data_IF_459441115680
#
_entry.id   IF_459441115680
#
_cell.length_a   1.000
_cell.length_b   1.000
_cell.length_c   1.000
_cell.angle_alpha   90.00
_cell.angle_beta   90.00
_cell.angle_gamma   90.00
#
_symmetry.space_group_name_H-M   'P 1'
#
loop_
_entity.id
_entity.type
_entity.pdbx_description
1 polymer ?
#
# COMPACT_ATOMS: atom_id res chain seq x y z
N UNK A 1 -11.08 -6.45 -8.63
CA UNK A 1 -10.47 -5.67 -9.03
C UNK A 1 -9.30 -5.25 -8.16
N UNK A 2 -8.82 -5.44 -6.72
CA UNK A 2 -8.22 -5.47 -5.85
C UNK A 2 -6.78 -4.97 -6.49
N UNK A 3 -6.09 -6.44 -7.28
CA UNK A 3 -4.90 -6.99 -7.46
C UNK A 3 -4.45 -6.10 -8.78
N UNK A 4 -5.70 -5.86 -9.87
CA UNK A 4 -5.27 -4.82 -11.04
C UNK A 4 -5.17 -3.16 -10.62
N UNK A 5 -5.49 -2.99 -8.98
CA UNK A 5 -5.62 -1.59 -8.53
C UNK A 5 -3.87 -1.41 -8.35
N UNK A 6 -3.80 -2.02 -7.82
CA UNK A 6 -1.73 -2.39 -7.04
C UNK A 6 -1.52 -2.23 -8.46
N UNK A 7 -1.19 -3.18 -9.08
CA UNK A 7 -0.54 -3.70 -10.52
C UNK A 7 -0.84 -2.21 -10.47
N UNK A 8 -1.69 -1.06 -11.52
CA UNK A 8 -1.71 -0.04 -11.90
C UNK A 8 -1.09 1.26 -10.71
N UNK A 9 -0.84 0.91 -9.67
CA UNK A 9 0.03 1.73 -8.70
C UNK A 9 1.30 1.27 -9.18
N UNK A 10 1.45 0.28 -9.47
CA UNK A 10 3.43 -0.07 -9.45
C UNK A 10 3.57 0.30 -11.08
N UNK A 11 2.29 0.29 -11.72
CA UNK A 11 2.91 0.76 -13.16
C UNK A 11 3.52 2.35 -13.47
N UNK A 12 3.25 2.92 -12.45
CA UNK A 12 4.10 4.19 -12.34
C UNK A 12 5.01 4.36 -11.75
N UNK A 13 5.64 3.17 -10.89
CA UNK A 13 7.16 3.24 -10.57
C UNK A 13 7.83 1.97 -11.11
N UNK A 14 8.38 2.57 -12.16
CA UNK A 14 9.56 1.73 -13.23
C UNK A 14 10.51 0.98 -12.61
N UNK A 15 10.69 1.36 -11.01
CA UNK A 15 12.09 0.76 -10.24
C UNK A 15 11.00 -0.02 -9.85
N UNK A 16 10.18 -0.05 -9.10
CA UNK A 16 9.60 -1.11 -8.63
C UNK A 16 8.69 -1.99 -9.45
N UNK A 17 8.95 -2.28 -10.72
CA UNK A 17 8.14 -3.02 -11.55
C UNK A 17 9.14 -3.68 -11.75
N UNK A 18 10.53 -3.27 -12.18
CA UNK A 18 11.69 -4.23 -12.50
C UNK A 18 12.51 -4.83 -11.11
N UNK A 19 11.89 -4.53 -10.00
CA UNK A 19 11.82 -4.96 -8.64
C UNK A 19 11.20 -6.39 -8.84
N UNK A 20 10.14 -6.23 -9.47
CA UNK A 20 9.61 -7.87 -9.00
C UNK A 20 9.59 -8.58 -10.46
N UNK A 21 9.54 -7.88 -11.35
CA UNK A 21 9.92 -8.47 -12.55
C UNK A 21 11.44 -8.67 -13.45
N UNK A 22 11.31 -10.00 -13.22
CA UNK A 22 13.15 -10.52 -13.48
C UNK A 22 13.56 -10.67 -14.68
N UNK A 23 12.74 -11.09 -15.20
CA UNK A 23 12.66 -11.52 -16.86
C UNK A 23 11.70 -10.15 -17.74
N UNK A 24 12.85 -9.09 -17.65
CA UNK A 24 12.53 -7.85 -17.83
C UNK A 24 11.94 -7.76 -19.37
N UNK A 25 12.56 -8.80 -20.30
CA UNK A 25 12.20 -9.03 -22.00
C UNK A 25 11.59 -9.91 -22.27
N UNK A 26 11.12 -10.38 -23.51
CA UNK A 26 10.17 -12.02 -23.96
C UNK A 26 11.28 -12.35 -23.87
N UNK A 27 11.42 -13.90 -23.52
CA UNK A 27 11.78 -14.85 -23.41
C UNK A 27 11.16 -15.93 -24.22
N UNK A 28 11.95 -16.58 -24.85
CA UNK A 28 11.75 -17.61 -26.27
C UNK A 28 11.27 -18.82 -25.67
N UNK A 29 11.80 -18.69 -24.69
CA UNK A 29 11.80 -20.25 -23.66
C UNK A 29 10.02 -20.12 -23.16
N UNK A 30 9.34 -18.88 -22.80
CA UNK A 30 8.44 -19.01 -22.11
C UNK A 30 8.61 -18.99 -20.78
N UNK A 31 9.51 -18.67 -20.15
CA UNK A 31 10.19 -18.95 -18.99
C UNK A 31 10.30 -17.84 -18.22
N UNK A 32 9.31 -16.95 -17.01
CA UNK A 32 9.05 -15.89 -16.32
C UNK A 32 9.65 -16.03 -15.03
N UNK A 33 10.20 -14.94 -14.07
CA UNK A 33 10.93 -14.76 -12.67
C UNK A 33 9.85 -13.64 -12.60
N UNK A 34 9.23 -14.34 -11.20
CA UNK A 34 8.27 -12.69 -10.44
C UNK A 34 8.11 -12.80 -9.44
N UNK A 35 8.84 -11.95 -8.83
CA UNK A 35 8.95 -11.65 -7.14
C UNK A 35 8.49 -10.97 -6.53
N UNK A 36 7.52 -12.03 -5.65
CA UNK A 36 6.46 -11.23 -4.90
C UNK A 36 6.57 -11.61 -3.55
N UNK A 37 6.63 -10.28 -2.78
CA UNK A 37 6.66 -10.29 -1.29
C UNK A 37 5.65 -10.81 -0.08
N UNK A 38 5.45 -12.47 -0.09
CA UNK A 38 4.29 -13.23 0.45
C UNK A 38 4.61 -13.27 2.32
N UNK A 39 4.31 -12.91 3.26
CA UNK A 39 4.06 -13.00 4.30
C UNK A 39 5.16 -12.37 4.76
N UNK A 40 5.46 -11.01 4.17
CA UNK A 40 6.71 -10.46 4.42
C UNK A 40 7.95 -10.87 4.28
N UNK A 41 8.71 -11.75 3.10
CA UNK A 41 9.34 -12.82 2.66
C UNK A 41 8.91 -12.46 1.05
N UNK A 42 10.60 -11.91 0.39
CA UNK A 42 10.41 -11.88 -0.97
C UNK A 42 10.85 -13.43 -1.61
N UNK A 43 9.71 -13.97 -2.08
CA UNK A 43 9.74 -15.29 -3.22
C UNK A 43 9.99 -14.69 -4.58
N UNK A 44 10.72 -15.72 -4.79
CA UNK A 44 10.66 -15.36 -7.07
C UNK A 44 9.71 -16.86 -7.43
N UNK A 45 8.96 -16.62 -7.76
CA UNK A 45 7.91 -17.46 -8.25
C UNK A 45 7.95 -17.43 -9.70
N UNK A 46 8.60 -18.72 -10.40
CA UNK A 46 8.75 -19.16 -11.84
C UNK A 46 7.65 -19.64 -12.13
N UNK A 47 7.36 -19.06 -13.18
CA UNK A 47 6.09 -18.95 -14.10
C UNK A 47 6.45 -19.00 -15.92
N UNK A 48 5.50 -20.34 -16.72
CA UNK A 48 5.42 -20.24 -18.24
C UNK A 48 4.37 -19.13 -18.88
N UNK A 49 4.04 -18.89 -19.79
CA UNK A 49 3.37 -17.82 -20.77
C UNK A 49 1.92 -18.40 -21.27
N UNK A 50 1.82 -19.87 -21.12
CA UNK A 50 0.35 -19.98 -20.84
C UNK A 50 -0.63 -19.57 -20.16
N UNK A 51 -1.55 -18.40 -20.72
CA UNK A 51 -2.96 -17.87 -19.74
C UNK A 51 -3.81 -18.76 -20.39
N UNK A 52 -5.03 -18.50 -19.35
CA UNK A 52 -6.13 -18.45 -19.46
C UNK A 52 -6.89 -17.73 -20.24
N UNK A 53 -7.36 -18.50 -21.89
CA UNK A 53 -7.62 -17.90 -22.92
C UNK A 53 -9.22 -18.39 -23.32
N UNK A 54 -9.70 -16.84 -23.55
CA UNK A 54 -11.73 -17.34 -24.00
C UNK A 54 -10.97 -18.24 -25.96
N UNK A 55 -12.48 -18.87 -26.48
CA UNK A 55 -12.43 -19.24 -27.47
C UNK A 55 -11.63 -18.50 -28.80
N UNK A 56 -11.34 -16.80 -28.45
CA UNK A 56 -11.09 -15.89 -29.48
C UNK A 56 -9.70 -15.02 -29.05
N UNK A 57 -9.78 -16.51 -28.10
CA UNK A 57 -7.64 -16.54 -27.43
C UNK A 57 -7.29 -14.48 -26.99
N UNK A 58 -8.65 -14.67 -26.52
CA UNK A 58 -8.32 -12.64 -25.94
C UNK A 58 -7.85 -13.70 -23.84
N UNK A 59 -7.58 -13.09 -23.67
CA UNK A 59 -7.16 -12.81 -21.72
C UNK A 59 -8.44 -13.23 -21.00
N UNK A 60 -8.70 -14.03 -20.59
CA UNK A 60 -9.67 -14.03 -19.26
C UNK A 60 -9.57 -13.35 -17.81
N UNK A 61 -8.27 -13.27 -17.78
CA UNK A 61 -8.22 -12.33 -16.62
C UNK A 61 -7.45 -11.24 -16.84
N UNK A 62 -6.62 -10.87 -15.91
CA UNK A 62 -5.50 -8.70 -16.31
C UNK A 62 -5.38 -8.94 -17.65
N UNK A 63 -5.51 -7.92 -18.64
CA UNK A 63 -4.76 -7.92 -19.58
C UNK A 63 -4.49 -6.36 -19.86
N UNK A 64 -3.10 -5.65 -20.14
CA UNK A 64 -2.55 -4.86 -20.15
C UNK A 64 -2.97 -4.48 -21.89
N UNK A 65 -2.78 -3.10 -21.83
CA UNK A 65 -3.20 -2.40 -23.44
C UNK A 65 -1.41 -2.75 -23.98
N UNK A 66 -1.82 -2.90 -25.40
CA UNK A 66 -0.44 -3.00 -26.10
C UNK A 66 0.10 -4.34 -26.48
N UNK A 67 -0.63 -5.46 -25.87
CA UNK A 67 0.05 -6.55 -25.66
C UNK A 67 0.97 -6.66 -24.70
N UNK A 68 1.20 -6.30 -23.31
CA UNK A 68 2.07 -5.80 -22.39
C UNK A 68 1.72 -6.76 -21.84
N UNK A 69 3.00 -7.76 -21.62
CA UNK A 69 2.88 -8.87 -20.48
C UNK A 69 2.85 -8.84 -19.09
N UNK A 70 3.80 -8.26 -18.47
CA UNK A 70 3.57 -7.78 -17.42
C UNK A 70 2.64 -7.97 -16.26
N UNK A 71 1.39 -6.92 -16.42
CA UNK A 71 0.35 -7.77 -15.30
C UNK A 71 0.26 -8.86 -15.50
N UNK A 72 -0.49 -9.42 -16.44
CA UNK A 72 -0.97 -10.88 -16.79
C UNK A 72 -0.18 -12.36 -15.82
N UNK A 73 1.30 -11.59 -16.42
CA UNK A 73 2.59 -12.28 -15.72
C UNK A 73 2.64 -12.23 -14.03
N UNK A 74 2.38 -11.33 -13.83
CA UNK A 74 2.29 -11.13 -12.02
C UNK A 74 1.05 -11.23 -11.47
N UNK A 75 -0.32 -11.17 -11.89
CA UNK A 75 -1.76 -11.95 -11.53
C UNK A 75 -0.98 -13.39 -11.77
N UNK A 76 -0.31 -13.87 -12.48
CA UNK A 76 -0.48 -15.65 -12.44
C UNK A 76 0.77 -16.05 -11.68
N UNK A 77 1.68 -15.51 -10.83
CA UNK A 77 2.76 -15.54 -10.10
C UNK A 77 2.03 -15.14 -8.69
N UNK A 78 1.17 -14.51 -8.86
CA UNK A 78 -0.08 -14.47 -7.38
C UNK A 78 -0.71 -15.71 -7.71
N UNK A 79 -1.59 -15.86 -8.24
CA UNK A 79 -2.47 -17.46 -8.58
C UNK A 79 -1.65 -18.56 -8.29
N UNK A 80 -0.36 -18.71 -9.14
CA UNK A 80 0.55 -19.81 -8.15
C UNK A 80 0.51 -20.04 -7.18
N UNK A 81 1.11 -18.77 -6.27
CA UNK A 81 2.13 -18.68 -4.92
C UNK A 81 -0.04 -18.64 -3.96
N UNK A 82 -0.83 -18.40 -4.01
CA UNK A 82 -1.79 -18.88 -3.33
C UNK A 82 -2.74 -20.28 -4.11
N UNK A 83 -2.41 -20.95 -5.02
CA UNK A 83 -2.80 -21.90 -5.50
C UNK A 83 -4.19 -22.05 -6.89
N UNK A 84 -4.55 -21.52 -6.93
CA UNK A 84 -5.31 -20.80 -8.12
C UNK A 84 -5.53 -19.80 -8.39
N UNK A 85 -6.25 -19.42 -9.39
CA UNK A 85 -6.49 -17.72 -10.00
C UNK A 85 -7.85 -17.36 -9.06
N UNK A 86 -8.51 -19.13 -9.29
CA UNK A 86 -10.14 -18.30 -8.31
C UNK A 86 -9.77 -18.01 -6.40
N UNK A 87 -8.12 -18.49 -5.87
CA UNK A 87 -8.31 -18.26 -4.80
C UNK A 87 -7.51 -16.63 -4.77
N UNK A 88 -7.79 -15.45 -5.76
CA UNK A 88 -7.88 -14.23 -5.56
C UNK A 88 -9.00 -13.70 -5.88
N UNK A 89 -9.92 -14.34 -5.67
CA UNK A 89 -11.16 -13.90 -5.46
C UNK A 89 -11.39 -13.03 -4.21
N UNK A 90 -11.52 -12.03 -3.96
CA UNK A 90 -12.49 -11.17 -2.43
C UNK A 90 -11.05 -10.86 -1.86
N UNK A 91 -9.89 -9.61 -2.28
CA UNK A 91 -8.80 -9.67 -1.68
C UNK A 91 -9.30 -8.06 -1.52
N UNK A 92 -7.87 -7.37 -0.77
CA UNK A 92 -8.29 -5.66 -0.80
C UNK A 92 -6.89 -5.09 -1.36
N UNK A 93 -7.12 -4.09 -2.07
CA UNK A 93 -5.96 -3.24 -2.80
C UNK A 93 -4.70 -3.05 -1.62
N UNK A 94 -4.77 -2.88 -0.29
CA UNK A 94 -3.65 -3.29 0.49
C UNK A 94 -2.97 -4.60 0.64
N UNK A 95 -3.62 -5.47 0.57
CA UNK A 95 -3.34 -7.18 -0.19
C UNK A 95 -2.27 -6.77 -1.03
N UNK A 96 -2.46 -6.50 -2.17
CA UNK A 96 -2.18 -6.02 -3.31
C UNK A 96 -0.90 -5.12 -3.31
N UNK A 97 -0.99 -3.96 -2.49
CA UNK A 97 0.08 -2.91 -2.54
C UNK A 97 0.98 -3.88 -1.60
N UNK A 98 1.29 -4.60 -0.35
CA UNK A 98 1.70 -5.44 0.16
C UNK A 98 2.17 -6.65 -0.41
N UNK A 99 1.65 -7.17 -0.92
CA UNK A 99 2.43 -8.65 -1.86
C UNK A 99 3.33 -7.90 -3.17
N UNK A 100 3.24 -6.46 -3.36
CA UNK A 100 3.99 -6.18 -4.43
C UNK A 100 5.18 -5.67 -4.17
N UNK A 101 5.14 -4.46 -2.68
CA UNK A 101 5.58 -3.76 -2.35
C UNK A 101 6.64 -4.57 -1.37
N UNK A 102 6.23 -4.87 -0.59
CA UNK A 102 6.62 -5.75 0.46
C UNK A 102 6.50 -5.08 2.01
N UNK A 103 6.26 -3.87 1.72
CA UNK A 103 6.19 -2.20 2.76
C UNK A 103 4.63 -2.54 3.42
N UNK A 104 4.56 -1.91 4.53
CA UNK A 104 3.14 -1.40 5.21
C UNK A 104 2.54 -0.29 4.58
N UNK A 105 1.50 -0.69 4.52
CA UNK A 105 -0.05 0.14 3.83
C UNK A 105 -0.62 0.49 4.89
N UNK A 106 -1.52 1.79 5.07
CA UNK A 106 -2.05 2.70 5.73
C UNK A 106 -3.73 2.14 4.59
N UNK A 107 -4.47 2.35 5.88
CA UNK A 107 -5.88 2.45 5.03
C UNK A 107 -6.69 3.51 5.79
N UNK A 108 -7.45 4.26 5.22
CA UNK A 108 -7.98 5.66 5.60
C UNK A 108 -9.45 5.05 5.15
N UNK A 109 -10.47 4.67 5.80
CA UNK A 109 -12.10 4.64 5.82
C UNK A 109 -12.75 5.78 5.56
N UNK A 110 -13.20 6.37 4.10
CA UNK A 110 -14.21 7.39 4.15
C UNK A 110 -15.38 7.15 5.08
N UNK A 111 -16.06 5.95 4.82
CA UNK A 111 -17.70 5.65 5.53
C UNK A 111 -17.64 6.36 6.88
N UNK A 112 -19.01 6.96 7.17
CA UNK A 112 -19.48 7.30 8.18
C UNK A 112 -19.53 7.26 9.64
N UNK A 113 -18.08 7.14 10.56
CA UNK A 113 -18.49 6.65 11.99
C UNK A 113 -18.46 7.81 12.61
N UNK A 114 -19.31 7.73 13.23
CA UNK A 114 -20.15 9.19 14.10
C UNK A 114 -19.09 9.94 15.21
N UNK A 115 -17.79 9.69 14.99
CA UNK A 115 -16.94 11.02 15.53
C UNK A 115 -16.39 11.78 14.74
N UNK A 116 -16.06 12.88 14.84
CA UNK A 116 -15.48 14.27 14.06
C UNK A 116 -14.59 13.28 13.07
N UNK A 117 -15.23 13.46 11.88
CA UNK A 117 -14.42 12.99 10.56
C UNK A 117 -13.64 14.36 10.47
N UNK A 118 -12.12 14.13 11.26
CA UNK A 118 -11.40 15.47 10.52
C UNK A 118 -10.93 15.34 9.42
N UNK A 119 -11.93 16.22 8.17
CA UNK A 119 -11.71 16.24 6.65
C UNK A 119 -10.31 17.00 6.39
N UNK A 120 -9.77 17.56 7.60
CA UNK A 120 -8.45 18.19 7.11
C UNK A 120 -7.34 17.55 7.24
N UNK A 121 -7.40 16.51 8.49
CA UNK A 121 -6.50 15.72 8.87
C UNK A 121 -6.30 14.47 7.66
N UNK A 122 -6.97 14.20 7.42
CA UNK A 122 -7.11 13.34 6.14
C UNK A 122 -6.39 14.27 5.04
N UNK A 123 -7.23 15.27 4.64
CA UNK A 123 -6.25 15.96 3.64
C UNK A 123 -5.13 16.70 3.65
N UNK A 124 -4.47 16.70 4.97
CA UNK A 124 -3.42 17.34 5.33
C UNK A 124 -2.32 15.73 5.26
N UNK A 125 -2.62 14.80 5.43
CA UNK A 125 -2.17 13.66 5.44
C UNK A 125 -1.86 13.02 3.77
N UNK A 126 -2.69 13.33 2.71
CA UNK A 126 -3.21 13.07 1.50
C UNK A 126 -1.95 13.80 0.79
N UNK A 127 -1.81 15.02 1.37
CA UNK A 127 -1.42 16.50 0.37
C UNK A 127 0.10 15.79 0.89
N UNK A 128 0.57 15.38 2.04
CA UNK A 128 2.23 15.35 2.70
C UNK A 128 2.74 13.99 1.83
N UNK A 129 2.01 13.14 1.79
CA UNK A 129 1.71 11.35 1.06
C UNK A 129 2.62 12.21 -0.60
N UNK A 130 1.13 12.86 -1.29
CA UNK A 130 1.37 13.32 -2.39
C UNK A 130 2.98 14.06 -3.08
N UNK A 131 3.43 14.61 -2.02
CA UNK A 131 4.43 15.39 -1.74
C UNK A 131 5.49 14.54 -1.87
N UNK A 132 5.61 13.60 -0.97
CA UNK A 132 6.36 12.19 -0.66
C UNK A 132 6.84 11.55 -1.99
N UNK A 133 5.56 11.49 -3.01
CA UNK A 133 5.41 10.91 -4.36
C UNK A 133 5.31 9.40 -3.30
N UNK A 134 4.37 9.12 -2.37
CA UNK A 134 3.73 7.82 -2.70
C UNK A 134 2.95 7.30 -3.17
N UNK A 135 2.68 5.83 -3.24
CA UNK A 135 1.78 4.94 -3.95
C UNK A 135 0.71 5.05 -3.20
N UNK A 136 -0.79 6.24 -3.53
CA UNK A 136 -1.42 5.94 -2.98
C UNK A 136 -3.07 5.69 -3.68
N UNK A 137 -3.78 5.08 -3.37
CA UNK A 137 -4.63 4.01 -3.97
C UNK A 137 -6.06 4.65 -3.36
N UNK A 138 -7.13 4.47 -4.17
CA UNK A 138 -8.72 4.23 -3.46
C UNK A 138 -9.91 3.57 -4.25
N UNK A 139 -10.66 3.31 -3.21
CA UNK A 139 -11.25 2.77 -3.88
C UNK A 139 -13.05 3.21 -4.04
N UNK A 140 -13.57 3.15 -4.92
CA UNK A 140 -15.29 3.64 -4.92
C UNK A 140 -16.25 2.89 -4.61
N UNK A 141 -17.51 2.91 -4.60
CA UNK A 141 -18.41 1.75 -4.24
C UNK A 141 -18.66 1.62 -2.48
N UNK A 142 -19.60 3.24 -2.08
CA UNK A 142 -20.07 3.94 -0.93
C UNK A 142 -21.50 3.04 -0.89
N UNK A 143 -21.56 2.33 0.79
CA UNK A 143 -22.92 1.78 0.29
C UNK A 143 -24.12 2.46 0.29
N UNK A 144 -24.07 4.04 0.41
CA UNK A 144 -24.61 5.24 0.95
C UNK A 144 -25.00 5.70 -0.87
N UNK A 145 -24.48 5.15 -2.16
CA UNK A 145 -25.15 5.67 -2.77
C UNK A 145 -25.27 4.68 -3.82
N UNK A 146 -26.34 5.18 -4.62
CA UNK A 146 -26.69 3.80 -5.80
C UNK A 146 -25.68 3.88 -6.86
N UNK A 147 -26.08 2.40 -7.79
CA UNK A 147 -25.08 2.60 -8.89
C UNK A 147 -25.83 3.28 -9.73
N UNK A 148 -27.33 3.95 -10.01
CA UNK A 148 -27.22 4.62 -10.72
C UNK A 148 -26.87 6.26 -11.18
N UNK A 149 -26.33 6.53 -9.16
CA UNK A 149 -25.64 7.64 -9.30
C UNK A 149 -24.18 7.69 -9.64
N UNK A 150 -23.76 6.66 -9.64
CA UNK A 150 -22.29 6.73 -9.93
C UNK A 150 -22.23 6.23 -11.95
N UNK A 151 -23.37 5.32 -11.81
CA UNK A 151 -23.40 5.81 -13.54
C UNK A 151 -23.71 6.98 -14.47
N UNK A 152 -24.41 8.25 -13.75
CA UNK A 152 -24.53 9.46 -13.97
C UNK A 152 -23.59 10.45 -13.86
N UNK A 153 -22.54 9.96 -12.70
CA UNK A 153 -21.42 10.77 -12.58
C UNK A 153 -20.46 9.99 -13.96
N UNK A 154 -20.19 8.97 -14.43
CA UNK A 154 -19.38 8.14 -14.84
C UNK A 154 -18.23 8.00 -13.91
N UNK A 155 -18.00 7.56 -12.82
CA UNK A 155 -17.73 7.16 -11.54
C UNK A 155 -17.95 5.06 -11.58
N UNK A 156 -16.91 4.34 -12.16
CA UNK A 156 -17.34 2.88 -11.99
C UNK A 156 -17.17 2.40 -10.34
N UNK A 157 -19.02 1.92 -10.02
CA UNK A 157 -18.58 1.37 -8.41
C UNK A 157 -17.89 0.66 -8.54
N UNK A 158 -17.41 0.18 -7.34
CA UNK A 158 -16.86 -0.86 -6.77
C UNK A 158 -15.51 -1.18 -7.12
N UNK A 159 -14.83 -0.40 -7.85
CA UNK A 159 -13.72 -0.01 -8.79
C UNK A 159 -12.42 0.55 -7.35
N UNK A 160 -11.20 0.64 -8.18
CA UNK A 160 -10.35 0.73 -7.34
C UNK A 160 -9.25 1.61 -8.64
N UNK A 161 -9.26 2.91 -8.12
CA UNK A 161 -8.49 3.64 -8.49
C UNK A 161 -7.31 4.41 -8.12
N UNK A 162 -6.29 4.98 -8.63
CA UNK A 162 -4.55 5.80 -8.54
C UNK A 162 -5.03 7.22 -7.54
N UNK A 163 -4.56 8.13 -6.92
CA UNK A 163 -4.34 8.91 -6.82
C UNK A 163 -2.97 9.70 -7.05
N UNK A 164 -3.35 10.31 -7.88
CA UNK A 164 -1.84 10.57 -8.57
C UNK A 164 -1.33 12.45 -7.99
N UNK A 165 -2.17 13.17 -7.79
CA UNK A 165 -1.71 14.25 -6.34
C UNK A 165 -3.06 14.69 -6.30
N UNK A 166 -2.66 15.46 -5.30
CA UNK A 166 -3.86 16.34 -4.22
C UNK A 166 -3.41 17.67 -4.62
N UNK A 167 -4.38 18.90 -4.79
CA UNK A 167 -4.27 20.19 -5.01
C UNK A 167 -4.58 21.29 -4.21
N UNK A 168 -4.53 22.24 -3.18
CA UNK A 168 -5.24 23.36 -2.14
C UNK A 168 -5.50 24.80 -2.92
N UNK A 169 -6.04 25.07 -3.18
CA UNK A 169 -5.89 26.81 -3.55
C UNK A 169 -6.49 27.43 -2.45
N UNK A 170 -5.67 28.00 -1.45
CA UNK A 170 -5.75 29.45 -0.66
C UNK A 170 -6.74 29.33 -0.03
N UNK A 171 -7.92 28.39 -0.08
CA UNK A 171 -8.46 28.24 1.36
C UNK A 171 -9.12 26.74 1.44
N UNK A 172 -9.79 26.32 2.72
CA UNK A 172 -9.80 24.67 2.59
C UNK A 172 -10.75 24.54 1.89
N UNK A 173 -11.89 25.23 1.34
CA UNK A 173 -13.10 24.85 0.53
C UNK A 173 -12.35 24.68 -0.41
N UNK A 174 -11.48 24.86 -1.40
CA UNK A 174 -11.47 24.62 -2.57
C UNK A 174 -9.94 23.42 -2.98
N UNK A 175 -10.38 22.21 -2.40
CA UNK A 175 -9.73 21.26 -2.68
C UNK A 175 -9.47 20.04 -3.80
N UNK A 176 -9.39 19.62 -4.23
CA UNK A 176 -8.85 18.68 -5.91
C UNK A 176 -8.05 17.87 -5.86
N UNK A 177 -8.65 16.49 -6.32
CA UNK A 177 -7.71 15.61 -5.85
C UNK A 177 -7.66 15.02 -8.13
N UNK A 178 -6.89 14.89 -7.99
CA UNK A 178 -6.03 13.55 -9.09
C UNK A 178 -6.40 11.98 -9.33
N UNK A 179 -7.37 12.04 -9.57
CA UNK A 179 -7.54 10.14 -9.63
C UNK A 179 -7.19 9.72 -11.28
N UNK A 180 -6.94 8.48 -11.38
CA UNK A 180 -6.85 8.18 -12.58
C UNK A 180 -7.71 5.98 -12.12
N UNK A 181 -8.50 5.87 -13.30
CA UNK A 181 -8.74 5.18 -13.65
C UNK A 181 -7.68 4.11 -14.47
N UNK A 182 -7.32 2.82 -13.52
CA UNK A 182 -6.60 2.03 -14.50
C UNK A 182 -7.39 1.95 -15.84
N UNK A 183 -8.12 1.47 -16.27
CA UNK A 183 -9.13 0.70 -17.12
C UNK A 183 -9.07 1.56 -18.29
N UNK A 184 -9.34 3.25 -17.80
CA UNK A 184 -9.36 4.44 -18.51
C UNK A 184 -10.85 4.76 -19.18
N UNK A 185 -12.09 4.10 -18.36
CA UNK A 185 -13.23 4.00 -18.92
C UNK A 185 -14.21 5.41 -18.16
N UNK A 186 -13.53 6.26 -17.13
CA UNK A 186 -14.06 7.03 -16.66
C UNK A 186 -14.07 8.25 -17.33
N UNK A 187 -15.11 8.76 -17.92
CA UNK A 187 -15.30 9.76 -18.46
C UNK A 187 -15.75 11.50 -17.69
N UNK A 188 -15.45 10.94 -16.51
CA UNK A 188 -15.46 12.20 -15.65
C UNK A 188 -15.10 13.41 -15.83
N UNK A 189 -16.27 14.18 -15.60
CA UNK A 189 -15.84 15.86 -15.90
C UNK A 189 -16.87 16.30 -14.73
N UNK A 190 -16.26 17.35 -14.37
CA UNK A 190 -16.44 18.51 -13.14
C UNK A 190 -16.60 20.20 -13.51
N UNK A 191 -17.87 20.64 -13.75
CA UNK A 191 -17.95 21.61 -14.18
C UNK A 191 -16.79 22.79 -13.14
N UNK A 192 -16.98 22.31 -11.77
CA UNK A 192 -16.07 23.43 -10.92
C UNK A 192 -14.53 23.19 -11.30
N UNK A 193 -14.57 22.14 -11.66
CA UNK A 193 -12.68 22.39 -12.28
C UNK A 193 -12.62 22.38 -13.74
N UNK A 194 -12.34 23.82 -14.02
CA UNK A 194 -12.41 24.44 -15.49
C UNK A 194 -11.24 24.63 -15.93
N UNK A 195 -11.21 24.70 -17.37
CA UNK A 195 -9.72 25.07 -17.69
C UNK A 195 -8.91 26.28 -17.78
N UNK A 196 -9.32 27.15 -16.76
CA UNK A 196 -8.84 28.51 -16.05
C UNK A 196 -7.95 27.91 -14.62
N UNK A 197 -8.82 27.22 -14.04
CA UNK A 197 -8.05 26.45 -13.12
C UNK A 197 -6.42 25.36 -13.07
N UNK A 198 -7.24 24.52 -14.04
CA UNK A 198 -6.17 23.72 -14.90
C UNK A 198 -4.98 24.56 -14.86
N UNK A 199 -5.19 25.39 -16.05
CA UNK A 199 -4.31 26.68 -16.19
C UNK A 199 -3.38 27.43 -15.41
N UNK A 200 -4.40 28.16 -14.44
CA UNK A 200 -4.15 28.91 -13.31
C UNK A 200 -2.64 28.05 -12.13
N UNK A 201 -3.22 26.22 -12.13
CA UNK A 201 -2.53 25.55 -11.11
C UNK A 201 -1.32 25.27 -12.22
N UNK A 202 -0.88 25.51 -13.17
CA UNK A 202 -0.25 24.59 -14.36
C UNK A 202 0.05 23.09 -13.75
N UNK A 203 -1.26 22.70 -13.46
CA UNK A 203 -2.02 21.05 -14.13
C UNK A 203 -1.86 20.36 -15.31
N UNK A 204 -1.29 19.33 -15.40
CA UNK A 204 -1.77 18.75 -16.79
C UNK A 204 -3.31 18.49 -16.83
N UNK A 205 -3.89 19.26 -18.13
CA UNK A 205 -5.16 19.16 -18.62
C UNK A 205 -5.42 17.57 -18.74
N UNK A 206 -6.10 17.05 -17.79
CA UNK A 206 -6.29 15.31 -18.16
C UNK A 206 -6.92 14.66 -19.15
N UNK A 207 -7.41 15.95 -19.87
CA UNK A 207 -8.37 15.94 -21.24
C UNK A 207 -7.24 15.22 -22.75
N UNK A 208 -6.12 16.11 -22.32
CA UNK A 208 -5.07 16.22 -22.92
C UNK A 208 -4.13 14.72 -22.59
N UNK A 209 -4.38 14.02 -22.06
CA UNK A 209 -3.62 12.87 -21.45
C UNK A 209 -4.34 11.40 -22.46
N UNK A 210 -3.76 10.73 -22.85
CA UNK A 210 -4.62 9.47 -23.34
C UNK A 210 -4.40 8.35 -21.23
N UNK A 211 -4.25 8.85 -20.74
CA UNK A 211 -4.04 8.06 -19.23
C UNK A 211 -4.67 8.21 -18.32
N UNK A 212 -6.20 8.10 -18.99
CA UNK A 212 -7.43 7.78 -18.12
C UNK A 212 -7.72 8.61 -16.45
N UNK A 213 -6.89 9.97 -16.90
CA UNK A 213 -7.21 10.63 -15.08
C UNK A 213 -8.27 11.57 -15.38
N UNK A 214 -8.41 12.22 -14.15
CA UNK A 214 -9.63 12.81 -14.16
C UNK A 214 -9.49 13.72 -12.15
N UNK A 215 -9.70 15.33 -12.66
CA UNK A 215 -9.68 16.35 -11.64
C UNK A 215 -11.43 15.80 -11.02
N UNK A 216 -11.21 15.46 -9.53
CA UNK A 216 -12.40 15.99 -8.80
C UNK A 216 -12.18 16.54 -7.37
N UNK A 217 -13.33 17.18 -7.14
CA UNK A 217 -13.15 18.33 -5.82
C UNK A 217 -13.06 17.15 -4.40
N UNK A 218 -12.44 18.00 -3.58
CA UNK A 218 -12.49 16.83 -2.22
C UNK A 218 -14.18 16.47 -1.95
N UNK A 219 -15.08 17.21 -1.69
CA UNK A 219 -16.25 17.34 -1.63
C UNK A 219 -16.88 16.02 -2.36
N UNK A 220 -16.58 15.91 -3.46
CA UNK A 220 -17.13 15.04 -4.47
C UNK A 220 -16.25 13.36 -4.17
N UNK A 221 -15.31 13.96 -3.99
CA UNK A 221 -14.39 12.77 -3.53
C UNK A 221 -15.17 11.93 -2.49
N UNK A 222 -15.13 12.55 -1.12
CA UNK A 222 -16.07 12.15 0.12
C UNK A 222 -17.11 11.35 -0.75
N UNK A 223 -17.83 11.88 -1.33
CA UNK A 223 -19.21 11.55 -1.74
C UNK A 223 -19.18 9.92 -2.36
N UNK A 224 -17.95 9.97 -2.91
CA UNK A 224 -17.86 8.77 -4.27
C UNK A 224 -17.10 7.44 -3.55
N UNK A 225 -16.15 8.23 -2.95
CA UNK A 225 -14.95 6.97 -2.65
C UNK A 225 -14.70 6.73 -1.45
N UNK A 226 -14.78 5.22 -1.10
CA UNK A 226 -14.70 4.76 0.79
C UNK A 226 -13.74 4.45 1.10
N UNK A 227 -12.01 4.59 0.32
CA UNK A 227 -11.48 4.54 1.07
C UNK A 227 -10.08 4.81 0.40
N UNK A 228 -9.14 5.44 0.95
CA UNK A 228 -7.64 5.92 0.68
C UNK A 228 -6.62 4.71 1.70
N UNK A 229 -5.82 3.93 0.51
CA UNK A 229 -5.10 3.35 0.68
C UNK A 229 -3.22 3.97 0.10
N UNK A 230 -2.68 4.11 1.61
CA UNK A 230 -1.18 4.82 1.18
C UNK A 230 0.30 4.11 1.39
N UNK A 231 0.53 3.32 0.70
CA UNK A 231 2.10 2.48 0.63
C UNK A 231 3.08 3.18 1.24
N UNK A 232 4.28 3.07 2.09
CA UNK A 232 5.22 3.31 2.84
C UNK A 232 6.36 3.54 1.46
N UNK A 233 5.93 3.12 0.18
CA UNK A 233 7.24 2.38 -0.40
C UNK A 233 7.69 3.52 -0.66
N UNK A 234 9.31 3.47 -0.83
CA UNK A 234 10.34 4.60 -1.35
C UNK A 234 11.30 3.71 -2.12
N UNK A 235 11.82 3.65 -3.02
CA UNK A 235 12.94 3.17 -3.73
C UNK A 235 14.25 3.33 -3.88
N UNK A 236 14.36 4.13 -2.59
CA UNK A 236 15.91 4.32 -1.99
C UNK A 236 15.96 3.83 -0.63
N UNK A 237 15.19 3.26 0.04
CA UNK A 237 15.13 2.76 1.32
C UNK A 237 16.03 1.40 0.82
N UNK A 238 16.66 1.13 2.01
CA UNK A 238 17.43 -0.40 2.34
C UNK A 238 16.31 -1.04 3.55
N UNK A 239 15.98 -2.31 2.33
CA UNK A 239 15.43 -3.19 2.98
C UNK A 239 16.25 -4.33 3.36
N UNK A 240 15.47 -4.86 4.54
CA UNK A 240 16.01 -5.85 5.35
C UNK A 240 14.65 -6.68 6.49
N UNK A 241 14.79 -8.24 6.21
CA UNK A 241 13.62 -8.53 6.14
C UNK A 241 14.41 -10.21 7.46
N UNK A 242 14.01 -9.88 8.33
CA UNK A 242 13.95 -11.56 9.08
C UNK A 242 12.73 -11.85 9.89
N UNK A 243 12.98 -13.50 9.39
CA UNK A 243 12.07 -14.06 10.39
C UNK A 243 11.92 -13.96 12.04
N UNK A 244 11.05 -13.65 12.55
CA UNK A 244 11.18 -14.10 13.90
C UNK A 244 10.05 -14.54 14.88
N UNK A 245 10.64 -15.52 16.09
CA UNK A 245 9.46 -16.18 17.07
C UNK A 245 9.15 -15.13 18.22
N UNK A 246 7.55 -14.71 17.66
CA UNK A 246 7.49 -14.35 18.93
C UNK A 246 7.15 -15.25 20.65
N UNK A 247 8.40 -15.40 21.41
CA UNK A 247 8.04 -15.99 22.46
C UNK A 247 6.58 -15.93 23.37
N UNK A 248 6.43 -17.11 24.11
CA UNK A 248 5.34 -17.14 24.86
C UNK A 248 5.42 -17.34 26.22
N UNK A 249 6.43 -17.44 26.78
CA UNK A 249 6.78 -17.60 28.38
C UNK A 249 8.06 -16.84 28.46
N UNK A 250 7.78 -16.79 29.53
CA UNK A 250 8.92 -15.89 30.58
C UNK A 250 10.28 -16.58 30.64
N UNK A 251 10.46 -17.86 30.23
CA UNK A 251 11.81 -19.02 29.86
C UNK A 251 12.43 -18.86 28.95
N UNK A 252 12.06 -18.63 27.71
CA UNK A 252 12.33 -18.75 26.25
C UNK A 252 13.24 -17.37 26.30
N UNK A 253 14.21 -17.49 25.52
CA UNK A 253 15.09 -16.49 24.70
C UNK A 253 14.38 -15.62 23.99
N UNK A 254 14.39 -14.83 24.25
CA UNK A 254 14.12 -13.46 22.97
C UNK A 254 15.25 -12.83 22.01
N UNK A 255 14.73 -12.88 20.98
CA UNK A 255 15.60 -12.58 20.01
C UNK A 255 15.47 -11.28 19.56
N UNK A 256 17.02 -10.66 19.81
CA UNK A 256 16.82 -9.39 20.21
C UNK A 256 17.74 -8.68 18.93
N UNK A 257 17.46 -7.46 17.95
CA UNK A 257 18.14 -7.52 16.63
C UNK A 257 18.69 -5.80 17.64
N UNK A 258 20.11 -5.63 16.87
CA UNK A 258 21.43 -4.66 17.26
C UNK A 258 21.22 -3.92 15.99
N UNK A 259 21.10 -2.58 16.10
CA UNK A 259 20.65 -1.40 15.24
C UNK A 259 22.36 -0.42 15.53
N UNK A 260 23.22 -0.51 14.20
CA UNK A 260 23.91 0.78 14.52
C UNK A 260 23.75 1.46 13.58
N UNK A 261 23.18 3.22 13.85
CA UNK A 261 22.66 3.85 13.03
C UNK A 261 24.14 4.70 12.88
N UNK A 262 25.18 4.67 12.05
CA UNK A 262 25.86 5.87 11.82
C UNK A 262 25.99 7.61 11.51
N UNK A 263 24.18 7.58 11.25
CA UNK A 263 23.85 9.31 11.29
C UNK A 263 22.20 8.90 11.19
N UNK A 264 22.28 9.79 11.31
CA UNK A 264 20.59 10.33 11.54
C UNK A 264 20.00 9.70 10.39
N UNK A 265 19.39 9.03 10.74
CA UNK A 265 18.54 8.23 9.51
C UNK A 265 16.66 7.88 9.78
N UNK A 266 16.23 7.92 9.06
CA UNK A 266 15.04 7.47 8.99
C UNK A 266 14.49 5.86 8.88
N UNK A 267 14.10 5.44 9.74
CA UNK A 267 13.57 3.85 9.60
C UNK A 267 12.32 3.27 9.99
N UNK A 268 11.76 2.30 9.01
CA UNK A 268 10.40 1.95 9.57
C UNK A 268 10.62 0.26 10.28
N UNK A 269 9.90 0.30 10.89
CA UNK A 269 10.19 -1.16 11.71
C UNK A 269 8.26 -1.93 11.40
N UNK A 270 8.18 -2.78 10.97
CA UNK A 270 6.85 -3.23 10.59
C UNK A 270 7.26 -5.21 10.97
N UNK A 271 5.93 -5.32 11.87
CA UNK A 271 5.69 -6.56 11.59
C UNK A 271 4.54 -7.23 10.91
N UNK A 272 5.02 -8.50 10.11
CA UNK A 272 4.11 -9.03 9.38
C UNK A 272 4.09 -10.72 9.78
N UNK A 273 2.49 -10.61 9.74
CA UNK A 273 2.22 -11.98 10.74
C UNK A 273 1.93 -12.22 9.00
N UNK A 274 1.95 -13.94 9.37
CA UNK A 274 1.62 -14.81 8.22
C UNK A 274 0.34 -15.48 7.95
N UNK A 275 -0.56 -14.89 6.93
CA UNK A 275 -1.79 -15.48 6.76
C UNK A 275 -2.25 -16.48 7.54
N UNK A 276 -1.67 -17.90 7.58
CA UNK A 276 -2.03 -18.74 8.72
C UNK A 276 -2.50 -18.26 10.14
N UNK A 277 -1.40 -17.71 10.43
CA UNK A 277 -1.45 -16.73 12.13
C UNK A 277 -2.02 -15.87 11.94
N UNK A 278 -3.23 -15.17 11.05
CA UNK A 278 -4.60 -14.30 11.05
C UNK A 278 -6.00 -15.32 11.29
N UNK A 279 -5.68 -16.72 10.78
CA UNK A 279 -6.67 -17.48 11.25
C UNK A 279 -6.84 -17.92 12.70
N UNK A 280 -5.54 -18.10 13.11
CA UNK A 280 -5.18 -18.75 14.48
C UNK A 280 -5.35 -17.67 15.48
N UNK A 281 -6.37 -16.53 15.20
CA UNK A 281 -6.64 -15.91 16.12
C UNK A 281 -6.03 -16.15 17.58
N UNK A 282 -4.96 -15.64 17.84
CA UNK A 282 -4.01 -15.59 19.39
C UNK A 282 -4.58 -14.24 19.91
N UNK A 283 -5.30 -14.41 20.80
CA UNK A 283 -6.16 -13.16 21.80
C UNK A 283 -4.52 -12.23 22.39
N UNK A 284 -3.58 -12.30 21.62
CA UNK A 284 -2.16 -11.64 22.55
C UNK A 284 -2.02 -10.90 21.60
N UNK A 285 -1.23 -9.10 21.93
CA UNK A 285 -1.09 -8.59 21.50
C UNK A 285 0.81 -8.51 21.42
N UNK A 286 0.88 -8.54 19.50
CA UNK A 286 2.44 -8.46 19.52
C UNK A 286 3.11 -7.00 19.54
N UNK A 287 4.34 -6.97 19.72
CA UNK A 287 4.77 -5.37 20.01
C UNK A 287 6.73 -5.32 19.54
N UNK A 288 6.89 -4.38 19.65
CA UNK A 288 8.23 -3.93 20.04
C UNK A 288 8.49 -3.06 20.83
N UNK A 289 10.03 -2.98 21.54
CA UNK A 289 10.65 -1.81 22.10
C UNK A 289 11.88 -1.67 21.37
N UNK A 290 11.68 -0.19 21.32
CA UNK A 290 13.37 0.22 20.36
C UNK A 290 14.02 1.22 21.75
N UNK A 291 15.03 0.42 21.90
CA UNK A 291 15.65 1.43 23.31
C UNK A 291 17.14 1.98 23.07
N UNK A 292 17.73 3.12 22.92
CA UNK A 292 18.59 3.49 22.58
C UNK A 292 19.84 3.07 23.55
N UNK A 293 20.80 2.91 23.18
CA UNK A 293 22.32 1.90 23.99
C UNK A 293 22.95 2.67 24.37
N UNK A 294 23.36 4.25 23.77
CA UNK A 294 24.34 5.00 24.38
C UNK A 294 24.67 5.68 25.40
N UNK A 295 23.21 5.62 25.87
CA UNK A 295 22.89 6.03 27.24
C UNK A 295 23.01 5.10 28.36
N UNK A 296 23.64 3.89 27.95
CA UNK A 296 23.68 2.71 28.67
C UNK A 296 25.34 3.25 29.80
N UNK A 297 25.83 3.80 28.99
CA UNK A 297 26.90 4.28 29.47
C UNK A 297 27.04 4.84 30.75
N UNK A 298 26.16 5.89 31.05
CA UNK A 298 26.17 6.93 31.86
C UNK A 298 25.17 6.89 32.94
N UNK A 299 24.62 5.98 33.28
CA UNK A 299 23.91 6.06 34.66
C UNK A 299 22.75 4.36 35.30
N UNK A 300 23.45 3.62 34.94
CA UNK A 300 22.90 2.37 35.03
C UNK A 300 21.30 2.05 35.05
N UNK A 301 21.05 2.69 34.51
CA UNK A 301 19.45 3.07 34.35
C UNK A 301 19.35 2.72 32.86
N UNK A 302 18.54 1.63 32.45
CA UNK A 302 18.04 0.96 30.81
C UNK A 302 17.50 2.30 30.13
N UNK A 303 18.76 2.45 29.13
CA UNK A 303 18.44 4.06 28.71
C UNK A 303 16.94 4.57 27.97
N UNK A 304 17.04 5.75 27.84
CA UNK A 304 16.18 6.25 27.35
C UNK A 304 14.99 5.56 26.41
N UNK A 305 13.78 5.13 26.91
CA UNK A 305 12.97 4.25 25.57
C UNK A 305 12.09 5.39 25.19
N UNK A 306 12.79 5.03 23.57
CA UNK A 306 12.36 6.11 22.61
C UNK A 306 11.26 5.45 22.18
N UNK A 307 10.52 4.39 22.23
CA UNK A 307 9.30 4.06 22.08
C UNK A 307 9.05 2.77 22.50
N UNK A 308 7.19 2.58 22.32
CA UNK A 308 6.24 1.28 22.79
C UNK A 308 5.61 1.34 21.81
N UNK A 309 5.44 0.25 20.93
CA UNK A 309 4.82 0.09 19.49
C UNK A 309 3.45 -1.15 20.60
N UNK A 310 2.32 -1.09 20.54
CA UNK A 310 1.57 -1.79 20.72
C UNK A 310 0.47 -2.52 19.71
N UNK A 311 0.83 -3.45 18.94
CA UNK A 311 0.02 -4.11 18.05
C UNK A 311 -1.27 -4.46 18.81
N UNK A 312 -2.36 -4.13 17.90
CA UNK A 312 -4.09 -4.81 18.11
C UNK A 312 -4.57 -5.85 16.95
N UNK A 313 -4.99 -6.58 17.27
CA UNK A 313 -5.96 -7.42 16.24
C UNK A 313 -6.49 -6.75 15.18
N UNK A 314 -6.10 -7.50 14.02
CA UNK A 314 -6.45 -7.12 12.52
C UNK A 314 -5.87 -5.75 11.76
N UNK A 315 -4.73 -4.95 12.74
CA UNK A 315 -3.92 -4.32 11.90
C UNK A 315 -1.87 -4.68 11.62
N UNK A 316 -1.52 -3.88 11.44
CA UNK A 316 -0.21 -3.88 10.75
C UNK A 316 0.31 -3.31 12.14
N UNK A 317 1.14 -3.83 12.98
CA UNK A 317 2.08 -3.22 13.72
C UNK A 317 3.35 -3.13 12.88
N UNK A 318 3.73 -1.05 12.87
CA UNK A 318 4.17 -1.22 12.31
C UNK A 318 4.65 0.56 13.04
N UNK A 319 6.09 1.02 13.01
CA UNK A 319 6.80 2.27 13.39
C UNK A 319 7.60 2.98 12.62
N UNK A 320 7.35 4.30 12.26
CA UNK A 320 8.35 4.83 11.29
C UNK A 320 8.71 6.50 12.03
N UNK A 321 9.97 6.55 12.03
CA UNK A 321 10.81 7.62 12.47
C UNK A 321 11.90 8.03 12.59
N UNK A 322 12.58 9.18 12.72
CA UNK A 322 14.26 9.16 12.38
C UNK A 322 14.96 8.82 13.94
N UNK A 323 15.96 8.00 14.02
CA UNK A 323 16.28 7.96 15.07
C UNK A 323 18.14 8.89 14.32
N UNK A 324 18.76 9.17 15.77
CA UNK A 324 19.65 10.09 16.03
C UNK A 324 21.06 8.84 15.78
N UNK A 325 22.34 9.24 15.30
CA UNK A 325 23.36 8.57 15.51
C UNK A 325 23.26 7.46 16.96
N UNK A 326 23.76 6.59 16.64
CA UNK A 326 23.87 6.02 18.08
C UNK A 326 23.75 4.32 17.53
N UNK A 327 23.89 3.64 19.08
CA UNK A 327 23.47 2.14 18.88
C UNK A 327 22.04 2.14 19.58
N UNK A 328 21.48 1.38 18.59
CA UNK A 328 19.81 0.71 19.17
C UNK A 328 19.75 -0.74 19.56
N UNK A 329 19.10 -0.80 20.82
CA UNK A 329 18.47 -2.43 20.53
C UNK A 329 17.05 -2.73 20.29
N UNK A 330 16.60 -3.40 19.38
CA UNK A 330 14.79 -3.41 18.70
C UNK A 330 14.84 -5.40 19.35
N UNK A 331 13.49 -4.86 20.68
CA UNK A 331 12.92 -6.17 20.93
C UNK A 331 11.49 -6.49 21.01
N UNK A 332 11.86 -7.64 19.98
CA UNK A 332 10.21 -8.40 20.01
C UNK A 332 9.31 -8.79 21.17
N UNK A 333 8.27 -8.09 20.98
CA UNK A 333 7.93 -9.25 22.96
C UNK A 333 6.35 -9.65 22.18
N UNK A 334 5.93 -10.91 22.99
CA UNK A 334 4.41 -10.23 23.15
C UNK A 334 3.85 -10.26 24.38
N UNK A 335 2.32 -10.01 24.38
CA UNK A 335 1.52 -9.42 25.99
C UNK A 335 1.72 -10.79 26.56
N UNK A 336 1.91 -11.82 26.05
CA UNK A 336 1.48 -13.04 26.90
C UNK A 336 2.63 -13.22 27.95
N UNK A 337 3.58 -12.36 27.68
CA UNK A 337 5.19 -12.17 29.11
C UNK A 337 4.88 -12.23 30.05
N UNK A 338 3.47 -11.20 30.57
CA UNK A 338 2.99 -10.00 31.55
C UNK A 338 1.33 -10.81 32.16
N UNK A 339 1.19 -12.25 31.66
CA UNK A 339 0.07 -12.58 32.44
C UNK A 339 0.72 -13.75 33.02
N UNK A 340 1.31 -13.78 33.92
CA UNK A 340 1.23 -14.35 35.14
C UNK A 340 0.52 -14.00 36.93
#
# INVERSE_FOLDING_TARGET
CWLIAALALISEQPRLLEHILLTKKYNNEGVYLVRICHNGLWKTIIIDDYFPCTKHKYLVFTQAKHCQLYAPLIEKACAKLYGSYAALKGGDMREGLQLLTGVPCEHIGLESSKDIFDSNLIWTKLLTSCKEKLLIGTASGRNDVSSEEYARVHIHKNHAFSILSAYELGDATKRFVLVRDPHSHSNYREEAVTESILKRLRLVNPADSSMGAFWISWRRFLRYFSSITISTYNSDDFDIREQCKFTRSSTEYVMTYYLHVPKRTSITINVIHHRQDRRTRSSHSQAFVLCDIDDLKSNGIVGKRESILIGKQGGHTYWSGSLSAGYYVLIPFSTSFWKN
#
